data_IF_607038580921
#
_entry.id   IF_607038580921
#
_cell.length_a   1.000
_cell.length_b   1.000
_cell.length_c   1.000
_cell.angle_alpha   90.00
_cell.angle_beta   90.00
_cell.angle_gamma   90.00
#
_symmetry.space_group_name_H-M   'P 1'
#
loop_
_entity.id
_entity.type
_entity.pdbx_description
1 polymer ?
#
# COMPACT_ATOMS: atom_id res chain seq x y z
N UNK A 1 -32.20 27.35 16.36
CA UNK A 1 -32.89 26.48 15.59
C UNK A 1 -33.74 26.83 14.52
N UNK A 2 -33.69 26.36 13.73
CA UNK A 2 -34.40 26.88 12.40
C UNK A 2 -35.50 25.73 11.84
N UNK A 3 -36.66 25.83 11.59
CA UNK A 3 -38.14 25.04 11.86
C UNK A 3 -37.75 23.67 11.06
N UNK A 4 -38.87 22.61 12.09
CA UNK A 4 -39.08 21.48 11.40
C UNK A 4 -40.49 21.83 9.93
N UNK A 5 -40.33 21.87 8.91
CA UNK A 5 -41.12 21.55 7.81
C UNK A 5 -41.66 19.96 8.61
N UNK A 6 -43.12 19.96 8.69
CA UNK A 6 -44.40 18.92 8.56
C UNK A 6 -44.10 18.16 7.20
N UNK A 7 -43.02 17.69 6.91
CA UNK A 7 -43.34 16.57 6.19
C UNK A 7 -44.17 15.48 6.43
N UNK A 8 -45.22 14.79 5.66
CA UNK A 8 -45.81 13.75 6.56
C UNK A 8 -45.59 12.40 6.51
N UNK A 9 -44.99 11.74 7.68
CA UNK A 9 -43.49 10.32 7.82
C UNK A 9 -43.99 9.65 6.85
N UNK A 10 -43.29 9.30 5.27
CA UNK A 10 -43.31 8.47 4.64
C UNK A 10 -43.10 6.90 5.34
N UNK A 11 -44.03 6.15 4.61
CA UNK A 11 -44.07 4.89 5.40
C UNK A 11 -42.75 3.62 4.41
N UNK A 12 -41.61 4.23 4.72
CA UNK A 12 -40.25 4.00 4.09
C UNK A 12 -39.48 3.38 4.77
N UNK A 13 -38.78 2.06 4.84
CA UNK A 13 -38.07 1.14 5.68
C UNK A 13 -36.80 2.10 6.53
N UNK A 14 -36.75 2.43 7.13
CA UNK A 14 -34.78 2.46 8.13
C UNK A 14 -34.29 1.99 8.23
N UNK A 15 -33.30 2.51 7.96
CA UNK A 15 -31.66 1.81 7.72
C UNK A 15 -30.56 2.28 8.77
N UNK A 16 -30.05 1.66 9.34
CA UNK A 16 -28.18 1.67 9.28
C UNK A 16 -27.26 1.74 8.63
N UNK A 17 -26.62 2.98 8.99
CA UNK A 17 -25.66 2.51 7.90
C UNK A 17 -24.04 3.26 8.77
N UNK A 18 -23.73 1.97 8.51
CA UNK A 18 -22.16 1.60 8.65
C UNK A 18 -20.96 2.55 7.67
N UNK A 19 -20.46 3.29 8.11
CA UNK A 19 -19.26 3.99 6.95
C UNK A 19 -17.67 3.84 7.55
N UNK A 20 -16.99 4.00 6.67
CA UNK A 20 -15.49 3.57 6.99
C UNK A 20 -14.67 4.30 5.86
N UNK A 21 -14.33 6.12 6.44
CA UNK A 21 -13.83 6.73 5.58
C UNK A 21 -12.19 6.45 4.89
N UNK A 22 -12.14 6.75 3.85
CA UNK A 22 -10.83 7.01 3.11
C UNK A 22 -10.84 7.22 1.86
N UNK A 23 -9.31 6.54 1.27
CA UNK A 23 -9.66 6.24 -0.33
C UNK A 23 -10.37 5.16 -0.98
N UNK A 24 -10.29 4.14 0.05
CA UNK A 24 -11.30 3.53 -0.53
C UNK A 24 -12.44 3.27 0.92
N UNK A 25 -13.83 3.59 0.44
CA UNK A 25 -14.71 4.03 1.67
C UNK A 25 -15.09 2.89 1.91
N UNK A 26 -15.96 2.09 2.91
CA UNK A 26 -16.69 1.27 3.39
C UNK A 26 -18.05 1.44 3.75
N UNK A 27 -19.19 0.66 3.20
CA UNK A 27 -20.15 1.07 3.54
C UNK A 27 -21.32 -0.45 3.83
N UNK A 28 -21.53 -0.40 4.91
CA UNK A 28 -22.50 -1.20 5.03
C UNK A 28 -23.99 -0.99 5.91
N UNK A 29 -25.23 -1.40 4.85
CA UNK A 29 -26.51 -1.00 5.17
C UNK A 29 -27.25 -2.10 5.79
N UNK A 30 -27.94 -2.17 7.01
CA UNK A 30 -28.78 -2.80 7.55
C UNK A 30 -29.99 -2.05 8.11
N UNK A 31 -31.10 -2.98 7.70
CA UNK A 31 -32.12 -2.39 8.33
C UNK A 31 -32.24 -2.34 10.36
N UNK A 32 -33.68 -1.46 10.23
CA UNK A 32 -33.89 -1.53 11.98
C UNK A 32 -33.81 -2.89 12.55
N UNK A 33 -34.56 -4.26 12.05
CA UNK A 33 -34.33 -5.60 11.85
C UNK A 33 -33.19 -6.24 12.53
N UNK A 34 -31.99 -5.56 11.97
CA UNK A 34 -30.75 -6.48 12.26
C UNK A 34 -30.93 -7.60 10.89
N UNK A 35 -31.00 -6.80 9.89
CA UNK A 35 -31.38 -7.86 8.65
C UNK A 35 -29.89 -6.97 7.85
N UNK A 36 -28.57 -7.62 7.00
CA UNK A 36 -28.20 -7.11 6.16
C UNK A 36 -28.50 -6.38 5.31
N UNK A 37 -28.36 -5.79 4.58
CA UNK A 37 -29.23 -5.49 3.03
C UNK A 37 -27.85 -5.06 2.31
N UNK A 38 -27.07 -4.52 1.98
CA UNK A 38 -26.07 -3.92 1.47
C UNK A 38 -24.64 -4.10 2.43
N UNK A 39 -23.12 -4.40 1.74
CA UNK A 39 -21.89 -4.42 2.32
C UNK A 39 -20.83 -4.05 0.94
N UNK A 40 -20.52 -3.18 1.04
CA UNK A 40 -19.66 -2.57 -0.71
C UNK A 40 -18.03 -1.97 0.19
N UNK A 41 -17.62 -1.91 -0.65
CA UNK A 41 -16.44 -0.65 -0.72
C UNK A 41 -16.42 -0.23 -2.01
N UNK A 42 -15.98 1.08 -2.51
CA UNK A 42 -15.77 1.73 -3.37
C UNK A 42 -14.39 3.01 -2.95
N UNK A 43 -13.78 2.70 -4.20
CA UNK A 43 -12.82 3.13 -4.17
C UNK A 43 -12.83 4.41 -4.93
N UNK A 44 -11.96 5.84 -4.53
CA UNK A 44 -12.41 7.08 -4.88
C UNK A 44 -14.30 7.42 -5.38
N UNK A 45 -15.04 7.20 -4.71
CA UNK A 45 -16.44 7.41 -4.61
C UNK A 45 -16.42 8.73 -4.19
N UNK A 46 -17.48 9.66 -4.86
CA UNK A 46 -17.81 11.23 -4.50
C UNK A 46 -18.76 10.45 -3.60
N UNK A 47 -18.93 12.35 -2.36
CA UNK A 47 -20.06 11.97 -1.50
C UNK A 47 -21.91 11.69 -2.12
N UNK A 48 -21.60 12.56 -3.34
CA UNK A 48 -23.01 12.44 -3.61
C UNK A 48 -23.14 10.92 -4.21
N UNK A 49 -22.44 10.19 -4.76
CA UNK A 49 -22.41 8.47 -5.23
C UNK A 49 -23.13 7.63 -3.77
N UNK A 50 -21.67 8.25 -2.84
CA UNK A 50 -22.63 7.60 -1.30
C UNK A 50 -23.73 7.37 -0.53
N UNK A 51 -24.30 8.82 -1.07
CA UNK A 51 -25.51 9.53 -0.90
C UNK A 51 -26.84 8.52 -1.22
N UNK A 52 -26.92 8.67 -2.58
CA UNK A 52 -27.58 8.08 -3.96
C UNK A 52 -27.71 6.92 -3.55
N UNK A 53 -26.68 5.87 -3.73
CA UNK A 53 -26.27 4.49 -2.83
C UNK A 53 -27.21 4.27 -2.04
N UNK A 54 -26.99 5.39 -0.62
CA UNK A 54 -27.73 5.01 0.78
C UNK A 54 -29.13 5.02 0.68
N UNK A 55 -29.61 6.08 0.03
CA UNK A 55 -30.96 6.77 -0.63
C UNK A 55 -31.65 5.22 -1.00
N UNK A 56 -30.96 4.32 -2.15
CA UNK A 56 -31.77 3.56 -2.85
C UNK A 56 -32.15 2.22 -1.95
N UNK A 57 -31.96 2.05 -0.69
CA UNK A 57 -32.32 1.01 0.25
C UNK A 57 -32.97 1.46 1.66
N UNK A 58 -33.38 2.51 1.52
CA UNK A 58 -34.04 3.27 3.02
C UNK A 58 -34.12 4.39 3.18
N UNK A 59 -34.68 5.14 4.35
CA UNK A 59 -34.79 6.30 5.14
C UNK A 59 -33.78 6.11 6.27
N UNK A 60 -32.28 7.08 6.36
CA UNK A 60 -30.96 6.69 6.60
C UNK A 60 -31.75 7.12 8.42
N UNK A 61 -31.21 6.67 9.37
CA UNK A 61 -31.97 6.67 10.72
C UNK A 61 -30.70 6.83 11.80
N UNK A 62 -29.97 5.92 11.37
CA UNK A 62 -28.01 6.02 12.10
C UNK A 62 -27.56 5.73 11.46
N UNK A 63 -26.30 7.11 11.30
CA UNK A 63 -24.95 7.02 10.69
C UNK A 63 -23.95 6.35 11.70
N UNK A 64 -23.38 4.84 11.51
CA UNK A 64 -22.72 4.57 12.66
C UNK A 64 -21.17 4.50 12.12
N UNK A 65 -20.25 4.68 12.93
CA UNK A 65 -18.60 4.96 12.56
C UNK A 65 -18.38 4.62 13.69
N UNK A 66 -16.57 3.61 13.22
CA UNK A 66 -16.02 2.47 14.61
C UNK A 66 -14.73 3.48 15.06
N UNK A 67 -14.72 4.76 14.84
CA UNK A 67 -13.28 5.86 15.03
C UNK A 67 -14.17 6.78 16.07
N UNK A 68 -13.39 7.26 17.15
CA UNK A 68 -13.73 8.22 18.03
C UNK A 68 -12.30 9.12 17.84
N UNK A 69 -12.18 10.55 17.47
CA UNK A 69 -13.30 10.96 17.62
C UNK A 69 -14.44 10.82 16.02
N UNK A 70 -15.69 11.04 15.71
CA UNK A 70 -16.11 10.72 14.75
C UNK A 70 -15.41 11.52 13.10
N UNK A 71 -15.19 10.85 12.27
CA UNK A 71 -14.69 11.98 10.74
C UNK A 71 -15.25 12.66 10.20
N UNK A 72 -14.59 13.56 9.85
CA UNK A 72 -15.25 15.07 9.78
C UNK A 72 -16.48 14.59 8.41
N UNK A 73 -16.55 13.53 7.00
CA UNK A 73 -16.97 12.73 6.28
C UNK A 73 -18.20 12.34 6.98
N UNK A 74 -18.00 11.39 7.92
CA UNK A 74 -19.33 10.70 8.88
C UNK A 74 -20.51 11.98 9.28
N UNK A 75 -19.74 12.94 9.88
CA UNK A 75 -20.52 13.93 10.71
C UNK A 75 -21.38 15.03 9.26
N UNK A 76 -20.59 14.83 8.27
CA UNK A 76 -21.70 15.56 7.02
C UNK A 76 -22.32 14.71 6.61
N UNK A 77 -22.11 13.29 6.46
CA UNK A 77 -23.26 12.48 5.82
C UNK A 77 -23.95 12.70 6.92
N UNK A 78 -24.10 12.66 8.03
CA UNK A 78 -25.47 12.23 8.90
C UNK A 78 -25.83 13.58 9.18
N UNK A 79 -25.46 14.85 8.73
CA UNK A 79 -26.18 16.18 8.63
C UNK A 79 -26.96 16.05 6.95
N UNK A 80 -26.45 15.56 6.59
CA UNK A 80 -27.04 15.74 4.80
C UNK A 80 -28.10 14.78 4.91
N UNK A 81 -27.97 13.55 5.22
CA UNK A 81 -29.36 12.17 5.57
C UNK A 81 -30.22 12.79 6.40
N UNK A 82 -30.07 13.86 7.30
CA UNK A 82 -30.65 13.67 8.69
C UNK A 82 -30.84 12.74 9.65
N UNK A 83 -29.46 12.04 9.64
CA UNK A 83 -30.01 11.26 10.80
C UNK A 83 -28.81 11.41 11.61
N UNK A 84 -28.91 10.31 13.12
CA UNK A 84 -28.41 10.40 13.86
C UNK A 84 -26.74 9.72 14.10
N UNK A 85 -25.46 10.56 13.98
CA UNK A 85 -24.46 9.70 14.15
C UNK A 85 -24.13 8.91 15.40
N UNK A 86 -23.94 7.81 15.20
CA UNK A 86 -23.50 7.20 16.46
C UNK A 86 -21.81 6.54 16.36
N UNK A 87 -21.24 6.85 17.23
CA UNK A 87 -19.50 6.21 17.35
C UNK A 87 -19.22 5.62 18.72
N UNK A 88 -18.28 5.37 18.61
CA UNK A 88 -18.03 4.27 20.19
C UNK A 88 -17.31 5.88 21.00
N UNK A 89 -17.15 5.31 22.27
CA UNK A 89 -16.35 6.39 23.12
C UNK A 89 -14.57 5.67 23.31
N UNK A 90 -14.68 4.91 22.46
CA UNK A 90 -12.90 4.74 21.92
C UNK A 90 -13.18 3.69 20.77
N UNK A 91 -11.38 3.74 20.47
CA UNK A 91 -11.49 3.07 18.87
C UNK A 91 -11.77 1.98 19.05
N UNK A 92 -12.04 0.73 18.45
CA UNK A 92 -12.56 -0.42 18.11
C UNK A 92 -11.09 -1.54 17.60
N UNK A 93 -10.63 -2.52 18.26
CA UNK A 93 -9.48 -3.58 18.05
C UNK A 93 -10.08 -3.51 16.80
N UNK A 94 -9.05 -3.88 15.68
CA UNK A 94 -9.19 -4.78 14.89
C UNK A 94 -9.98 -5.86 14.99
N UNK A 95 -9.06 -7.04 16.09
CA UNK A 95 -9.72 -8.29 16.42
C UNK A 95 -11.20 -8.24 16.65
N UNK A 96 -11.44 -7.07 17.73
CA UNK A 96 -12.62 -7.16 18.11
C UNK A 96 -13.73 -6.56 16.78
N UNK A 97 -13.16 -6.15 16.31
CA UNK A 97 -14.35 -5.88 14.85
C UNK A 97 -14.59 -7.27 14.34
N UNK A 98 -13.42 -8.40 13.97
CA UNK A 98 -13.44 -9.37 12.99
C UNK A 98 -15.03 -10.69 14.23
N UNK A 99 -14.32 -10.61 15.71
CA UNK A 99 -15.21 -11.03 15.91
C UNK A 99 -16.02 -10.58 16.63
N UNK A 100 -17.06 -9.58 16.08
CA UNK A 100 -18.30 -8.87 16.19
C UNK A 100 -18.51 -9.22 15.17
N UNK A 101 -18.32 -9.58 13.98
CA UNK A 101 -18.72 -9.41 12.53
C UNK A 101 -18.80 -11.16 12.43
N UNK A 102 -18.00 -11.69 12.99
CA UNK A 102 -17.85 -13.25 12.92
C UNK A 102 -19.32 -13.77 13.64
N UNK A 103 -19.23 -13.36 15.05
CA UNK A 103 -20.44 -13.80 15.93
C UNK A 103 -21.56 -13.28 15.45
N UNK A 104 -21.85 -12.13 14.95
CA UNK A 104 -23.10 -11.73 14.19
C UNK A 104 -23.38 -12.81 13.28
N UNK A 105 -22.66 -13.20 12.42
CA UNK A 105 -23.06 -14.04 11.08
C UNK A 105 -23.20 -15.50 11.46
N UNK A 106 -22.58 -15.71 12.85
CA UNK A 106 -22.69 -17.00 13.19
C UNK A 106 -23.92 -17.59 13.69
N UNK A 107 -24.48 -16.10 14.66
CA UNK A 107 -25.80 -15.84 14.89
C UNK A 107 -27.08 -16.61 14.16
N UNK A 108 -26.59 -15.48 13.14
CA UNK A 108 -27.72 -15.41 11.95
C UNK A 108 -27.82 -16.17 10.96
N UNK A 109 -26.67 -17.53 10.94
CA UNK A 109 -26.60 -18.21 9.85
C UNK A 109 -27.49 -19.46 10.85
N UNK A 110 -26.80 -19.68 12.17
CA UNK A 110 -27.58 -20.50 13.58
C UNK A 110 -29.20 -20.20 13.34
N UNK A 111 -29.97 -19.29 13.69
CA UNK A 111 -31.57 -18.88 13.36
C UNK A 111 -31.81 -19.58 12.28
N UNK A 112 -31.57 -19.07 11.27
CA UNK A 112 -32.06 -19.13 10.00
C UNK A 112 -31.46 -20.32 9.06
N UNK A 113 -31.80 -21.46 9.74
CA UNK A 113 -31.62 -22.97 9.12
C UNK A 113 -31.63 -23.45 7.38
N UNK A 114 -32.13 -22.43 6.96
CA UNK A 114 -32.31 -22.27 5.31
C UNK A 114 -32.22 -21.33 4.63
N UNK A 115 -31.34 -19.93 4.77
CA UNK A 115 -30.53 -19.30 3.95
C UNK A 115 -29.37 -19.23 4.39
N UNK A 116 -28.81 -19.65 3.53
CA UNK A 116 -27.38 -19.32 3.45
C UNK A 116 -26.99 -17.62 3.19
N UNK A 117 -26.61 -17.27 4.32
CA UNK A 117 -25.88 -15.92 4.12
C UNK A 117 -25.21 -15.52 2.73
N UNK A 118 -25.95 -14.91 1.80
CA UNK A 118 -25.27 -14.54 0.24
C UNK A 118 -24.03 -14.14 0.38
N UNK A 119 -23.00 -14.94 0.01
CA UNK A 119 -21.29 -14.57 -0.39
C UNK A 119 -21.11 -13.20 -0.55
N UNK A 120 -22.29 -12.32 -1.53
CA UNK A 120 -22.10 -10.78 -1.43
C UNK A 120 -22.25 -9.83 0.03
N UNK A 121 -22.82 -10.59 1.07
CA UNK A 121 -23.10 -10.16 2.12
C UNK A 121 -22.24 -9.68 3.06
N UNK A 122 -21.02 -10.98 2.81
CA UNK A 122 -19.90 -11.44 3.58
C UNK A 122 -18.87 -10.48 3.66
N UNK A 123 -18.16 -9.66 4.23
CA UNK A 123 -17.16 -8.88 3.99
C UNK A 123 -16.01 -8.84 3.34
N UNK A 124 -15.35 -9.24 2.31
CA UNK A 124 -14.61 -9.22 1.41
C UNK A 124 -13.27 -8.76 1.40
N UNK A 125 -13.24 -7.36 2.18
CA UNK A 125 -12.44 -6.76 3.00
C UNK A 125 -12.07 -5.95 3.99
N UNK A 126 -10.94 -5.48 4.35
CA UNK A 126 -10.90 -4.62 5.41
C UNK A 126 -11.98 -3.70 6.17
N UNK A 127 -12.19 -3.06 5.31
CA UNK A 127 -13.23 -1.51 4.60
C UNK A 127 -14.55 -1.96 4.83
N UNK A 128 -15.06 -2.98 4.51
CA UNK A 128 -16.35 -3.71 4.71
C UNK A 128 -16.45 -3.66 5.43
N UNK A 129 -15.64 -5.10 6.54
CA UNK A 129 -15.83 -5.57 7.13
C UNK A 129 -15.76 -4.13 8.15
N UNK A 130 -14.92 -3.33 8.42
CA UNK A 130 -14.98 -2.28 9.62
C UNK A 130 -15.86 -1.61 9.25
N UNK A 131 -16.49 -1.15 8.14
CA UNK A 131 -17.98 -0.31 7.90
C UNK A 131 -19.09 -1.47 8.67
N UNK A 132 -19.00 -2.71 8.30
CA UNK A 132 -20.54 -3.62 8.95
C UNK A 132 -20.45 -3.48 10.56
N UNK A 133 -19.00 -3.87 10.74
CA UNK A 133 -18.22 -3.79 12.54
C UNK A 133 -19.23 -2.45 13.55
N UNK A 134 -19.50 -1.54 12.51
CA UNK A 134 -20.02 -0.30 13.05
C UNK A 134 -21.43 -0.63 13.17
N UNK A 135 -21.64 -0.83 11.73
CA UNK A 135 -23.13 -1.19 12.04
C UNK A 135 -23.70 -1.96 12.97
N UNK A 136 -23.10 -3.27 13.11
CA UNK A 136 -23.75 -4.14 13.79
C UNK A 136 -23.81 -3.84 15.35
N UNK A 137 -22.54 -3.16 16.03
CA UNK A 137 -22.37 -2.51 17.10
C UNK A 137 -23.24 -1.50 17.49
N UNK A 138 -23.74 -0.36 16.76
CA UNK A 138 -24.47 0.19 16.47
C UNK A 138 -26.30 -0.20 16.60
N UNK A 139 -26.81 -1.59 15.80
CA UNK A 139 -27.87 -2.06 15.78
C UNK A 139 -27.92 -3.00 17.20
N UNK A 140 -26.81 -3.24 18.20
CA UNK A 140 -26.42 -3.90 19.27
C UNK A 140 -26.69 -3.30 20.40
N UNK A 141 -26.22 -1.89 20.14
CA UNK A 141 -27.08 -0.63 21.08
C UNK A 141 -28.25 -0.11 20.95
N UNK A 142 -28.93 -0.44 20.11
CA UNK A 142 -30.49 -0.12 20.22
C UNK A 142 -31.66 -1.35 20.09
N UNK A 143 -31.20 -2.88 19.81
CA UNK A 143 -31.77 -3.79 19.55
C UNK A 143 -32.56 -4.16 20.97
N UNK A 144 -32.45 -3.89 22.16
CA UNK A 144 -33.70 -3.98 23.08
C UNK A 144 -34.45 -3.19 23.23
N UNK A 145 -34.35 -1.88 22.71
CA UNK A 145 -35.12 -0.76 22.39
C UNK A 145 -36.13 -1.01 21.31
N UNK A 146 -35.70 -1.49 20.20
CA UNK A 146 -36.13 -1.78 19.21
C UNK A 146 -37.06 -2.97 19.00
N UNK A 147 -37.12 -3.87 19.85
CA UNK A 147 -37.57 -5.01 20.25
C UNK A 147 -38.53 -4.60 21.04
N UNK A 148 -38.72 -3.81 22.20
CA UNK A 148 -39.88 -3.16 23.01
C UNK A 148 -40.91 -2.85 22.31
N UNK A 149 -40.42 -1.67 21.50
CA UNK A 149 -41.01 -1.11 20.23
C UNK A 149 -41.96 -1.97 19.71
N UNK A 150 -41.73 -3.20 18.77
CA UNK A 150 -41.68 -4.16 17.80
C UNK A 150 -43.21 -4.53 19.06
N UNK A 151 -42.72 -4.95 19.95
CA UNK A 151 -43.43 -6.45 20.96
C UNK A 151 -44.84 -5.18 21.20
N UNK A 152 -44.43 -3.79 21.92
CA UNK A 152 -45.65 -2.69 22.25
C UNK A 152 -46.66 -2.73 20.87
N UNK A 153 -46.19 -2.25 19.72
CA UNK A 153 -46.96 -1.96 18.78
C UNK A 153 -47.63 -3.46 18.03
N UNK A 154 -47.22 -4.26 17.85
CA UNK A 154 -47.69 -5.54 17.78
C UNK A 154 -48.87 -6.22 18.82
N UNK A 155 -48.74 -5.72 20.10
CA UNK A 155 -50.26 -5.67 21.16
C UNK A 155 -51.18 -4.89 20.57
N UNK A 156 -51.33 -3.78 19.53
CA UNK A 156 -52.13 -2.83 19.34
C UNK A 156 -52.31 -2.99 17.59
N UNK A 157 -51.67 -4.72 17.12
CA UNK A 157 -51.92 -5.06 15.88
C UNK A 157 -51.57 -3.51 14.39
N UNK A 158 -50.50 -3.34 14.77
CA UNK A 158 -50.02 -2.99 13.84
C UNK A 158 -49.69 -2.76 12.48
N UNK A 159 -49.41 -2.51 11.49
CA UNK A 159 -48.65 -2.79 9.96
C UNK A 159 -47.79 -2.99 10.46
N UNK A 160 -46.53 -3.70 9.75
CA UNK A 160 -45.05 -4.04 9.28
C UNK A 160 -44.39 -2.73 9.14
N UNK A 161 -45.29 -1.86 8.14
CA UNK A 161 -44.74 -0.35 7.50
C UNK A 161 -44.29 0.70 8.62
N UNK A 162 -45.88 0.46 9.81
CA UNK A 162 -45.81 1.32 10.59
C UNK A 162 -45.25 0.92 12.04
N UNK A 163 -44.58 -0.05 12.22
CA UNK A 163 -43.47 -0.52 13.14
C UNK A 163 -42.30 0.30 12.73
N UNK A 164 -41.85 0.22 11.32
CA UNK A 164 -40.89 0.81 10.66
C UNK A 164 -41.04 2.18 11.62
N UNK A 165 -42.05 2.76 10.76
CA UNK A 165 -42.28 4.66 10.73
C UNK A 165 -41.68 4.55 12.59
N UNK A 166 -42.71 3.86 13.53
CA UNK A 166 -42.22 4.13 14.99
C UNK A 166 -41.16 3.85 15.23
N UNK A 167 -40.07 2.82 15.12
CA UNK A 167 -39.10 2.53 15.21
C UNK A 167 -38.19 3.68 15.03
N UNK A 168 -38.31 4.41 13.47
CA UNK A 168 -37.55 6.08 13.45
C UNK A 168 -38.10 7.28 13.78
N UNK A 169 -39.48 7.42 14.53
CA UNK A 169 -39.46 8.42 15.55
C UNK A 169 -38.78 8.32 16.74
N UNK A 170 -38.95 6.75 17.21
CA UNK A 170 -38.49 6.85 18.78
C UNK A 170 -36.82 7.33 18.72
N UNK A 171 -35.88 6.65 17.70
CA UNK A 171 -34.78 7.07 17.44
C UNK A 171 -34.36 8.29 17.26
N UNK A 172 -35.45 9.26 16.52
CA UNK A 172 -35.46 10.55 16.67
C UNK A 172 -35.74 11.21 17.78
N UNK A 173 -36.07 10.68 19.04
CA UNK A 173 -36.53 11.47 20.14
C UNK A 173 -37.55 11.64 20.22
N UNK A 174 -38.78 10.95 19.60
CA UNK A 174 -39.86 10.55 20.44
C UNK A 174 -40.32 9.57 21.09
N UNK A 175 -41.13 9.81 22.13
CA UNK A 175 -41.85 8.88 23.13
C UNK A 175 -42.26 7.35 22.60
N UNK A 176 -42.25 6.54 22.93
CA UNK A 176 -42.51 5.34 21.86
C UNK A 176 -44.44 5.67 22.12
N UNK A 177 -45.08 6.24 23.34
CA UNK A 177 -46.41 6.31 23.67
C UNK A 177 -47.27 7.38 22.27
N UNK A 178 -46.21 8.37 22.23
CA UNK A 178 -46.69 9.38 21.28
C UNK A 178 -46.52 9.17 20.08
N UNK A 179 -45.53 8.17 19.43
CA UNK A 179 -45.36 8.00 18.48
C UNK A 179 -46.74 6.95 17.91
N UNK A 180 -46.77 5.81 19.10
CA UNK A 180 -47.78 5.06 18.47
C UNK A 180 -48.88 6.08 18.12
N UNK A 181 -49.45 6.68 18.99
CA UNK A 181 -50.94 7.45 18.83
C UNK A 181 -50.26 8.30 17.91
N UNK A 182 -49.40 9.23 17.08
CA UNK A 182 -49.73 9.94 16.32
C UNK A 182 -49.84 9.07 14.66
N UNK A 183 -48.80 7.63 14.66
CA UNK A 183 -49.56 6.90 13.40
C UNK A 183 -51.08 6.77 13.26
N UNK A 184 -52.06 6.06 14.76
CA UNK A 184 -52.85 6.11 14.74
C UNK A 184 -53.85 7.41 14.42
N UNK A 185 -53.50 8.20 15.00
CA UNK A 185 -54.42 9.55 14.33
C UNK A 185 -54.33 9.86 12.72
N UNK A 186 -53.00 9.13 12.57
CA UNK A 186 -52.97 9.47 10.67
C UNK A 186 -53.52 8.47 10.02
N UNK A 187 -53.90 6.97 10.25
CA UNK A 187 -54.76 6.24 9.88
C UNK A 187 -56.41 6.48 9.97
N UNK A 188 -56.86 7.13 11.21
CA UNK A 188 -57.67 7.69 10.96
C UNK A 188 -58.62 8.98 10.14
N UNK A 189 -57.45 9.69 10.21
CA UNK A 189 -57.71 11.02 9.16
C UNK A 189 -57.50 10.20 7.64
N UNK A 190 -57.47 8.98 7.33
CA UNK A 190 -57.23 8.83 5.91
C UNK A 190 -58.69 7.87 5.47
N UNK A 191 -59.58 7.36 6.54
CA UNK A 191 -60.63 6.49 6.43
C UNK A 191 -61.70 7.42 6.42
N UNK A 192 -61.59 8.56 7.55
CA UNK A 192 -62.52 10.05 6.99
C UNK A 192 -63.10 10.79 5.62
N UNK A 193 -61.97 10.26 4.84
CA UNK A 193 -62.02 11.15 3.69
C UNK A 193 -62.65 10.49 2.51
N UNK A 194 -63.20 9.12 2.72
CA UNK A 194 -63.43 7.99 1.83
C UNK A 194 -65.33 8.17 2.34
N UNK A 195 -65.48 8.59 3.10
CA UNK A 195 -67.00 8.32 3.95
C UNK A 195 -67.94 9.65 3.58
N UNK A 196 -67.92 10.19 2.44
CA UNK A 196 -68.56 11.39 2.53
C UNK A 196 -69.57 11.66 0.98
N UNK A 197 -69.77 10.93 0.31
CA UNK A 197 -70.78 11.14 -0.83
C UNK A 197 -72.02 9.92 -0.64
N UNK A 198 -72.82 10.44 0.21
CA UNK A 198 -74.25 10.16 -0.10
C UNK A 198 -75.48 10.68 1.14
N UNK A 199 -76.18 11.34 1.15
CA UNK A 199 -77.48 11.67 1.90
C UNK A 199 -77.87 13.01 2.08
N UNK A 200 -78.81 13.80 1.29
CA UNK A 200 -79.86 14.30 1.22
C UNK A 200 -80.61 14.35 -0.16
N UNK A 201 -81.75 14.01 0.39
CA UNK A 201 -83.35 14.64 0.28
C UNK A 201 -84.20 14.43 1.12
N UNK A 202 -84.86 15.25 2.26
CA UNK A 202 -86.01 15.07 2.49
C UNK A 202 -86.79 16.57 2.66
N UNK A 203 -88.11 16.68 2.45
CA UNK A 203 -88.78 17.54 1.98
C UNK A 203 -89.22 18.32 3.49
N UNK A 204 -88.86 19.56 3.32
CA UNK A 204 -90.02 20.44 4.56
C UNK A 204 -89.87 21.80 4.01
N UNK A 205 -91.53 22.21 3.36
CA UNK A 205 -91.53 23.43 3.10
C UNK A 205 -92.23 24.13 5.06
N UNK A 206 -91.72 25.30 5.23
CA UNK A 206 -92.25 26.82 5.62
C UNK A 206 -92.04 28.11 6.02
N UNK A 207 -92.70 29.09 5.29
CA UNK A 207 -92.42 30.03 6.15
C UNK A 207 -90.75 30.87 6.34
N UNK A 208 -90.61 31.24 5.22
CA UNK A 208 -89.40 32.12 5.48
C UNK A 208 -89.48 33.38 5.25
N UNK A 209 -89.13 34.40 5.71
CA UNK A 209 -89.42 36.10 5.88
C UNK A 209 -88.48 36.67 4.19
N UNK A 210 -88.64 37.10 3.65
CA UNK A 210 -87.95 37.86 2.55
C UNK A 210 -87.05 37.61 2.37
N UNK A 211 -86.82 39.19 3.38
CA UNK A 211 -85.39 39.46 3.71
C UNK A 211 -84.24 38.77 4.29
N UNK A 212 -84.28 37.80 4.79
CA UNK A 212 -83.43 36.64 5.37
C UNK A 212 -83.04 35.37 3.84
N UNK A 213 -83.96 35.20 3.00
CA UNK A 213 -83.89 34.40 1.97
C UNK A 213 -82.69 35.35 0.62
N UNK A 214 -82.79 36.68 0.68
CA UNK A 214 -82.19 37.67 -0.11
C UNK A 214 -81.17 37.85 0.74
N UNK A 215 -80.48 37.84 1.98
CA UNK A 215 -79.20 38.18 2.37
C UNK A 215 -78.64 36.85 2.34
N UNK A 216 -79.04 35.98 2.56
CA UNK A 216 -78.57 34.15 1.78
C UNK A 216 -78.21 34.04 0.40
N UNK A 217 -78.81 34.76 -0.68
CA UNK A 217 -79.26 34.45 -1.84
C UNK A 217 -77.91 35.37 -2.64
N UNK A 218 -77.38 36.65 -1.58
CA UNK A 218 -76.39 37.73 -1.80
C UNK A 218 -75.48 36.93 -1.23
N UNK A 219 -75.31 36.20 -0.28
CA UNK A 219 -74.14 35.71 0.76
C UNK A 219 -73.65 33.94 -0.23
N UNK A 220 -74.60 33.20 -0.89
CA UNK A 220 -74.37 32.16 -1.90
C UNK A 220 -73.59 32.94 -2.72
N UNK A 221 -73.75 33.96 -3.87
CA UNK A 221 -73.43 34.79 -5.02
C UNK A 221 -71.62 35.06 -4.69
N UNK A 222 -71.54 35.88 -3.15
CA UNK A 222 -70.61 36.07 -3.27
C UNK A 222 -69.38 34.86 -2.87
N UNK A 223 -69.56 33.75 -2.57
CA UNK A 223 -69.22 32.36 -2.19
C UNK A 223 -69.35 31.96 -3.53
N UNK A 224 -70.00 31.93 -4.59
CA UNK A 224 -69.84 31.13 -5.87
C UNK A 224 -68.67 31.93 -6.46
N UNK A 225 -68.76 33.53 -6.26
CA UNK A 225 -67.72 34.26 -6.71
C UNK A 225 -65.97 33.95 -6.40
N UNK A 226 -66.04 33.94 -4.35
CA UNK A 226 -65.12 33.33 -4.79
C UNK A 226 -64.49 32.05 -4.54
N UNK A 227 -65.40 30.51 -4.74
CA UNK A 227 -65.24 29.69 -5.60
C UNK A 227 -64.79 29.54 -7.24
N UNK A 228 -64.94 30.82 -7.79
CA UNK A 228 -64.97 30.35 -8.96
C UNK A 228 -63.21 31.26 -9.39
N UNK A 229 -62.92 32.36 -8.24
CA UNK A 229 -61.82 32.64 -8.60
C UNK A 229 -60.86 31.81 -7.69
N UNK A 230 -61.15 31.06 -6.94
CA UNK A 230 -60.30 30.07 -6.36
C UNK A 230 -59.68 28.96 -7.19
N UNK A 231 -60.82 28.24 -8.11
CA UNK A 231 -60.50 27.59 -8.99
C UNK A 231 -59.82 28.24 -10.25
N UNK A 232 -59.64 29.34 -10.83
CA UNK A 232 -58.51 29.83 -11.96
C UNK A 232 -57.77 29.99 -11.02
N UNK A 233 -57.25 30.09 -9.54
CA UNK A 233 -56.04 30.38 -9.11
C UNK A 233 -55.58 28.95 -9.11
N UNK A 234 -56.24 28.07 -8.72
CA UNK A 234 -55.57 26.74 -8.78
C UNK A 234 -55.51 26.22 -10.47
N UNK A 235 -55.96 26.34 -11.40
CA UNK A 235 -55.93 25.84 -12.32
C UNK A 235 -54.36 26.71 -13.15
N UNK A 236 -54.19 28.13 -12.75
CA UNK A 236 -52.76 28.81 -13.08
C UNK A 236 -51.65 28.18 -12.23
N UNK A 237 -52.21 27.80 -10.99
CA UNK A 237 -51.09 26.84 -10.13
C UNK A 237 -50.60 25.48 -10.36
N UNK A 238 -51.86 24.62 -10.89
CA UNK A 238 -51.71 23.32 -11.54
C UNK A 238 -50.51 23.76 -12.51
N UNK A 239 -50.88 25.21 -13.42
CA UNK A 239 -50.18 25.03 -15.00
C UNK A 239 -48.22 25.72 -14.74
N UNK A 240 -48.15 26.24 -13.42
CA UNK A 240 -47.16 26.53 -12.98
C UNK A 240 -45.83 25.08 -12.63
N UNK A 241 -47.44 24.59 -11.90
CA UNK A 241 -46.52 23.49 -11.58
C UNK A 241 -45.58 22.48 -12.11
N UNK A 242 -46.85 22.20 -13.49
CA UNK A 242 -46.18 21.54 -14.84
C UNK A 242 -45.05 22.23 -15.13
N UNK A 243 -45.02 23.58 -15.57
CA UNK A 243 -43.90 24.39 -16.43
C UNK A 243 -42.03 23.96 -15.44
N UNK A 244 -42.61 24.14 -14.02
CA UNK A 244 -41.70 23.63 -13.26
C UNK A 244 -41.08 22.26 -13.05
N UNK A 245 -41.98 21.31 -13.14
CA UNK A 245 -41.70 19.95 -13.95
C UNK A 245 -40.77 19.80 -15.02
N UNK A 246 -41.49 20.44 -16.15
CA UNK A 246 -40.48 20.46 -16.87
C UNK A 246 -39.08 20.77 -17.33
N UNK A 247 -39.18 22.04 -16.46
CA UNK A 247 -37.61 22.76 -16.25
C UNK A 247 -37.05 21.86 -15.07
N UNK A 248 -37.76 21.17 -14.18
CA UNK A 248 -36.63 20.12 -13.51
C UNK A 248 -36.01 19.09 -13.92
N UNK A 249 -36.92 18.33 -15.06
CA UNK A 249 -36.58 16.88 -15.74
C UNK A 249 -35.31 17.84 -16.79
N UNK A 250 -35.28 18.55 -17.64
CA UNK A 250 -34.36 19.16 -18.42
C UNK A 250 -33.18 19.74 -17.59
N UNK A 251 -33.26 20.27 -16.30
CA UNK A 251 -32.09 20.32 -15.10
C UNK A 251 -31.82 18.90 -14.95
N UNK A 252 -32.04 17.87 -14.76
CA UNK A 252 -31.49 16.88 -14.62
C UNK A 252 -31.09 15.68 -15.86
N UNK A 253 -31.93 15.93 -16.72
CA UNK A 253 -31.13 15.57 -18.07
C UNK A 253 -29.80 16.12 -18.49
N UNK A 254 -29.56 17.20 -18.21
CA UNK A 254 -28.28 18.32 -18.28
C UNK A 254 -27.50 18.18 -17.30
N UNK A 255 -28.04 17.50 -15.78
CA UNK A 255 -27.00 16.71 -15.12
C UNK A 255 -26.27 15.67 -15.20
N UNK A 256 -27.04 14.63 -15.75
CA UNK A 256 -26.98 13.71 -16.45
C UNK A 256 -25.88 13.28 -16.96
N UNK A 257 -26.30 14.25 -18.21
CA UNK A 257 -24.98 14.50 -19.27
C UNK A 257 -23.67 14.71 -18.70
N UNK A 258 -23.57 16.04 -17.87
CA UNK A 258 -22.24 16.37 -17.42
C UNK A 258 -21.68 15.52 -16.28
N UNK A 259 -22.56 14.99 -15.91
CA UNK A 259 -21.74 13.67 -14.83
C UNK A 259 -21.25 12.73 -15.94
N UNK A 260 -21.95 12.23 -16.89
CA UNK A 260 -21.36 11.12 -18.09
C UNK A 260 -19.95 11.61 -18.50
N UNK A 261 -20.13 12.97 -19.43
CA UNK A 261 -19.16 13.60 -19.52
C UNK A 261 -17.40 13.52 -18.33
N UNK A 262 -17.93 14.56 -17.25
CA UNK A 262 -17.33 14.03 -16.06
C UNK A 262 -16.44 12.72 -16.40
N UNK A 263 -17.59 11.78 -15.85
CA UNK A 263 -17.16 10.48 -15.78
C UNK A 263 -16.16 9.92 -16.54
N UNK A 264 -16.33 10.19 -17.95
CA UNK A 264 -15.00 9.63 -19.12
C UNK A 264 -14.08 10.42 -18.95
N UNK A 265 -14.32 11.15 -18.58
CA UNK A 265 -13.02 12.30 -18.60
C UNK A 265 -12.09 11.58 -17.19
N UNK A 266 -12.78 11.22 -16.12
CA UNK A 266 -11.92 11.04 -14.79
C UNK A 266 -11.20 9.26 -15.26
N UNK A 267 -12.00 8.71 -15.98
CA UNK A 267 -11.66 6.91 -16.57
C UNK A 267 -10.37 7.54 -17.78
N UNK A 268 -10.60 8.42 -18.67
CA UNK A 268 -9.50 8.81 -19.27
C UNK A 268 -8.12 9.24 -18.67
N UNK A 269 -7.94 9.98 -17.57
CA UNK A 269 -7.02 10.52 -16.80
C UNK A 269 -6.54 9.42 -16.09
N UNK A 270 -7.30 8.54 -15.37
CA UNK A 270 -6.92 7.84 -14.53
C UNK A 270 -5.81 6.85 -15.38
N UNK A 271 -6.41 6.20 -16.86
CA UNK A 271 -5.62 5.52 -17.89
C UNK A 271 -4.38 6.44 -18.32
N UNK A 272 -4.44 7.60 -18.53
CA UNK A 272 -3.00 8.45 -18.95
C UNK A 272 -2.28 8.28 -17.60
N UNK A 273 -2.60 8.67 -16.97
CA UNK A 273 -1.74 8.41 -15.00
C UNK A 273 -1.29 7.09 -15.48
N UNK A 274 -1.72 6.00 -15.25
CA UNK A 274 -1.35 4.70 -15.58
C UNK A 274 -0.48 4.42 -16.74
N UNK A 275 -0.59 4.85 -17.62
CA UNK A 275 0.25 4.99 -19.02
C UNK A 275 1.89 5.90 -18.76
N UNK A 276 1.29 6.83 -17.91
CA UNK A 276 2.79 7.70 -17.84
C UNK A 276 3.73 6.95 -16.49
N UNK A 277 2.81 6.10 -15.81
CA UNK A 277 3.67 5.65 -14.60
C UNK A 277 4.20 4.45 -15.01
N UNK A 278 4.01 3.54 -16.31
CA UNK A 278 3.90 2.65 -16.62
C UNK A 278 5.70 3.16 -17.53
N UNK A 279 5.73 4.05 -18.47
CA UNK A 279 6.38 4.74 -19.58
C UNK A 279 7.73 5.10 -18.31
N UNK A 280 7.19 5.67 -16.95
CA UNK A 280 7.84 6.06 -16.15
C UNK A 280 9.23 4.68 -15.50
N UNK A 281 8.70 3.83 -15.43
CA UNK A 281 9.39 2.42 -14.98
C UNK A 281 10.03 2.11 -16.21
N UNK A 282 9.49 2.01 -17.26
CA UNK A 282 9.79 1.32 -18.27
C UNK A 282 11.70 2.18 -18.77
N UNK A 283 11.21 3.56 -18.75
CA UNK A 283 12.57 4.55 -18.96
C UNK A 283 13.79 4.55 -17.53
N UNK A 284 12.79 4.01 -16.20
CA UNK A 284 14.08 4.00 -15.22
C UNK A 284 14.76 2.51 -15.65
N UNK A 285 14.32 1.56 -15.54
CA UNK A 285 14.64 0.57 -16.54
C UNK A 285 15.71 0.30 -17.79
N UNK A 286 15.19 1.10 -18.52
CA UNK A 286 16.04 1.00 -19.76
C UNK A 286 17.10 1.87 -19.37
N UNK A 287 17.55 2.62 -18.20
CA UNK A 287 18.99 3.72 -18.00
C UNK A 287 19.77 2.63 -17.03
N UNK A 288 18.83 1.73 -16.47
CA UNK A 288 19.61 0.80 -15.70
C UNK A 288 20.56 0.02 -16.50
N UNK A 289 19.56 -0.90 -17.48
CA UNK A 289 20.07 -1.74 -18.38
C UNK A 289 21.25 -1.48 -19.40
N UNK A 290 21.14 -0.20 -19.55
CA UNK A 290 22.19 0.82 -20.27
C UNK A 290 23.41 0.91 -19.29
N UNK A 291 23.21 1.66 -18.05
CA UNK A 291 24.01 1.46 -17.44
C UNK A 291 25.15 0.17 -17.35
N UNK A 292 24.77 -1.07 -16.79
CA UNK A 292 24.73 -2.36 -16.89
C UNK A 292 25.53 -2.67 -18.08
N UNK A 293 25.14 -2.35 -19.48
CA UNK A 293 25.81 -2.88 -21.04
C UNK A 293 26.80 -1.89 -20.62
N UNK A 294 27.11 -0.61 -20.24
CA UNK A 294 27.91 0.25 -20.22
C UNK A 294 28.82 -0.29 -19.85
N UNK A 295 29.10 -1.11 -18.25
CA UNK A 295 29.72 -1.51 -17.32
C UNK A 295 30.30 -2.68 -17.97
N UNK A 296 29.85 -3.63 -18.31
CA UNK A 296 29.91 -4.76 -19.36
C UNK A 296 30.85 -4.94 -20.52
N UNK A 297 30.55 -3.42 -21.35
CA UNK A 297 31.17 -3.53 -22.06
C UNK A 297 32.76 -2.77 -21.70
N UNK A 298 33.05 -1.96 -20.80
CA UNK A 298 34.13 -1.81 -20.09
C UNK A 298 34.89 -3.09 -19.81
N UNK A 299 34.30 -3.93 -18.83
CA UNK A 299 34.64 -5.15 -18.51
C UNK A 299 34.88 -6.25 -19.96
N UNK A 300 34.59 -6.26 -20.64
CA UNK A 300 35.13 -6.49 -21.74
C UNK A 300 36.32 -6.38 -22.16
N UNK A 301 36.43 -5.18 -22.55
CA UNK A 301 37.24 -4.76 -23.10
C UNK A 301 38.55 -4.37 -22.39
N UNK A 302 38.82 -4.86 -20.92
CA UNK A 302 39.74 -4.92 -19.90
C UNK A 302 39.81 -6.24 -20.39
N UNK A 303 39.07 -7.20 -20.78
CA UNK A 303 39.59 -8.67 -20.65
C UNK A 303 40.35 -9.09 -22.25
N UNK A 304 39.55 -8.28 -23.48
CA UNK A 304 40.13 -8.63 -24.65
C UNK A 304 41.71 -7.73 -24.41
N UNK A 305 41.76 -6.97 -23.59
CA UNK A 305 43.46 -6.00 -23.42
C UNK A 305 44.25 -6.99 -23.10
N UNK A 306 44.10 -8.23 -21.74
CA UNK A 306 44.65 -8.78 -21.37
C UNK A 306 44.69 -10.32 -22.70
N UNK A 307 43.85 -10.81 -23.02
CA UNK A 307 44.12 -11.59 -24.40
C UNK A 307 44.90 -11.36 -25.86
N UNK A 308 44.92 -10.08 -26.23
CA UNK A 308 45.75 -9.87 -26.77
C UNK A 308 47.42 -10.07 -26.84
N UNK A 309 47.53 -10.64 -25.38
CA UNK A 309 48.91 -10.32 -25.22
C UNK A 309 49.04 -12.00 -24.36
N UNK A 310 48.98 -12.64 -25.73
CA UNK A 310 49.58 -14.19 -25.41
C UNK A 310 50.63 -14.54 -26.62
N UNK A 311 51.65 -15.25 -26.73
CA UNK A 311 52.99 -14.24 -26.51
C UNK A 311 53.32 -14.45 -27.83
N UNK A 312 54.37 -13.11 -28.19
CA UNK A 312 55.18 -13.62 -29.18
C UNK A 312 56.34 -14.36 -28.68
N UNK A 313 56.81 -15.19 -29.27
CA UNK A 313 57.45 -16.82 -29.05
C UNK A 313 58.48 -16.87 -27.87
N UNK A 314 58.89 -15.47 -27.12
CA UNK A 314 59.61 -15.44 -26.09
C UNK A 314 59.84 -14.74 -24.99
N UNK A 315 58.51 -14.32 -25.04
CA UNK A 315 58.06 -13.09 -24.11
C UNK A 315 57.60 -14.07 -22.70
N UNK A 316 57.91 -13.78 -21.66
CA UNK A 316 57.21 -14.50 -19.78
C UNK A 316 56.30 -13.49 -19.41
N UNK A 317 54.99 -13.25 -18.84
CA UNK A 317 54.67 -12.36 -18.38
C UNK A 317 54.93 -12.45 -16.86
N UNK A 318 55.06 -10.92 -16.70
CA UNK A 318 55.44 -10.62 -15.09
C UNK A 318 54.68 -10.13 -14.34
N UNK A 319 54.27 -10.75 -13.58
CA UNK A 319 52.80 -10.13 -12.40
C UNK A 319 53.33 -8.96 -11.09
N UNK A 320 52.52 -8.08 -10.93
CA UNK A 320 53.36 -7.03 -10.59
C UNK A 320 52.07 -7.07 -9.66
N UNK A 321 52.81 -6.94 -7.87
CA UNK A 321 52.59 -7.23 -6.68
C UNK A 321 53.27 -5.33 -6.43
N UNK A 322 52.07 -4.19 -5.69
CA UNK A 322 52.48 -2.94 -5.15
C UNK A 322 53.38 -3.11 -4.02
N UNK A 323 52.92 -4.27 -3.02
CA UNK A 323 53.59 -3.80 -1.71
C UNK A 323 53.96 -5.38 -0.77
N UNK A 324 54.92 -5.56 -0.92
CA UNK A 324 56.00 -6.84 -0.27
C UNK A 324 54.87 -7.03 0.91
N UNK A 325 53.73 -6.84 1.32
CA UNK A 325 53.23 -7.21 2.60
C UNK A 325 52.08 -8.16 2.31
N UNK A 326 51.54 -9.07 3.63
CA UNK A 326 50.73 -9.90 3.58
C UNK A 326 49.43 -9.72 2.67
N UNK A 327 48.73 -8.15 2.90
CA UNK A 327 47.32 -7.44 2.35
C UNK A 327 48.12 -7.91 0.47
N UNK A 328 48.73 -6.72 0.10
CA UNK A 328 49.22 -6.48 -0.85
C UNK A 328 49.57 -8.15 -1.97
N UNK A 329 50.23 -9.55 -1.35
CA UNK A 329 50.57 -10.30 -1.69
C UNK A 329 48.94 -11.15 -2.21
N UNK A 330 48.31 -10.83 -0.86
CA UNK A 330 46.62 -11.46 -1.46
C UNK A 330 45.92 -10.47 -2.04
N UNK A 331 46.13 -9.05 -2.44
CA UNK A 331 45.34 -8.81 -3.21
C UNK A 331 45.56 -9.12 -4.92
N UNK A 332 47.11 -8.84 -4.90
CA UNK A 332 47.73 -9.41 -5.92
C UNK A 332 47.18 -11.16 -6.48
N UNK A 333 47.39 -11.55 -5.57
CA UNK A 333 46.85 -13.04 -5.88
C UNK A 333 45.16 -13.75 -6.22
N UNK A 334 44.59 -12.77 -6.09
CA UNK A 334 43.14 -12.42 -6.23
C UNK A 334 42.65 -11.93 -7.24
N UNK A 335 43.49 -11.02 -7.63
CA UNK A 335 43.39 -10.19 -8.96
C UNK A 335 44.22 -11.28 -10.14
N UNK A 336 45.31 -11.36 -10.02
CA UNK A 336 46.40 -12.54 -10.63
C UNK A 336 46.01 -13.90 -11.34
N UNK A 337 45.78 -14.17 -10.21
CA UNK A 337 45.78 -15.57 -9.91
C UNK A 337 46.83 -16.22 -10.09
N UNK A 338 47.79 -15.85 -9.18
CA UNK A 338 48.99 -16.41 -9.48
C UNK A 338 49.59 -18.05 -8.86
N UNK A 339 50.25 -18.31 -9.94
CA UNK A 339 50.19 -20.16 -10.00
C UNK A 339 51.58 -20.39 -9.65
N UNK A 340 51.99 -21.74 -10.23
CA UNK A 340 53.43 -21.89 -9.55
C UNK A 340 53.75 -22.13 -10.97
N UNK A 341 55.12 -21.66 -11.10
CA UNK A 341 55.98 -21.15 -12.46
C UNK A 341 55.67 -19.85 -12.83
N UNK A 342 55.16 -19.02 -12.09
CA UNK A 342 55.09 -17.18 -12.36
C UNK A 342 56.08 -16.48 -12.00
N UNK A 343 56.98 -15.50 -12.68
CA UNK A 343 57.58 -14.49 -12.47
C UNK A 343 56.53 -13.34 -11.76
N UNK A 344 57.36 -12.79 -10.45
CA UNK A 344 56.50 -11.77 -9.96
C UNK A 344 57.84 -10.64 -9.78
N UNK A 345 56.60 -9.51 -10.09
CA UNK A 345 57.72 -8.45 -9.89
C UNK A 345 57.08 -7.59 -8.52
N UNK A 346 57.99 -7.52 -7.41
CA UNK A 346 57.69 -6.23 -6.41
C UNK A 346 57.75 -4.87 -7.03
N UNK A 347 56.95 -4.24 -7.09
CA UNK A 347 57.19 -2.87 -7.02
C UNK A 347 57.66 -1.82 -5.88
N UNK A 348 57.44 -2.06 -4.59
CA UNK A 348 57.88 -1.65 -3.58
C UNK A 348 58.05 -3.50 -2.79
N UNK A 349 59.70 -2.96 -2.03
CA UNK A 349 59.89 -4.66 -1.42
C UNK A 349 59.73 -3.97 0.19
N UNK A 350 59.68 -2.58 0.09
CA UNK A 350 59.39 -2.18 1.95
C UNK A 350 58.25 -2.93 2.25
N UNK A 351 58.15 -3.00 3.99
CA UNK A 351 57.27 -3.86 4.93
C UNK A 351 57.71 -5.29 5.15
N UNK A 352 58.07 -6.21 3.67
CA UNK A 352 58.59 -7.69 3.91
C UNK A 352 59.38 -8.53 4.54
N UNK A 353 59.21 -9.50 5.13
CA UNK A 353 60.11 -10.17 6.58
C UNK A 353 60.35 -11.65 5.58
N UNK A 354 60.91 -12.87 6.57
CA UNK A 354 60.43 -13.85 6.44
C UNK A 354 59.17 -14.50 6.45
N UNK A 355 58.26 -13.99 6.89
CA UNK A 355 56.68 -14.46 6.82
C UNK A 355 56.00 -14.32 5.55
N UNK A 356 56.30 -13.12 4.67
CA UNK A 356 56.14 -12.63 3.56
C UNK A 356 56.73 -13.39 2.11
N UNK A 357 58.22 -13.84 2.43
CA UNK A 357 58.75 -14.21 1.92
C UNK A 357 58.39 -15.78 1.70
N UNK A 358 57.76 -16.79 2.53
CA UNK A 358 57.70 -17.92 2.85
C UNK A 358 56.14 -18.10 1.94
N UNK A 359 55.38 -16.56 2.20
CA UNK A 359 53.97 -16.87 1.35
C UNK A 359 54.41 -17.04 -0.30
N UNK A 360 55.32 -16.36 -0.72
CA UNK A 360 55.82 -16.54 -2.41
C UNK A 360 56.84 -18.04 -2.49
N UNK A 361 57.48 -18.22 -1.33
CA UNK A 361 57.96 -19.51 -1.64
C UNK A 361 56.93 -20.89 -1.50
N UNK A 362 55.87 -20.67 -0.92
CA UNK A 362 54.87 -21.78 -0.79
C UNK A 362 53.87 -21.54 -2.02
N UNK A 363 53.69 -20.20 -2.72
CA UNK A 363 52.97 -20.35 -3.95
C UNK A 363 53.65 -21.46 -5.33
N UNK A 364 55.54 -21.35 -5.48
CA UNK A 364 56.00 -21.77 -5.91
C UNK A 364 56.19 -21.00 -7.36
N UNK A 365 56.72 -19.39 -6.90
CA UNK A 365 57.29 -18.49 -8.22
C UNK A 365 58.59 -19.27 -8.41
N UNK A 366 58.94 -18.92 -9.79
CA UNK A 366 59.94 -19.33 -10.51
C UNK A 366 61.18 -18.14 -10.00
N UNK A 367 60.78 -16.87 -9.75
CA UNK A 367 61.90 -15.85 -9.59
C UNK A 367 60.59 -14.77 -9.24
N UNK A 368 61.52 -13.92 -8.08
CA UNK A 368 61.34 -12.81 -7.48
C UNK A 368 62.12 -11.29 -8.35
N UNK A 369 61.51 -10.63 -9.07
CA UNK A 369 62.28 -9.43 -9.38
C UNK A 369 61.86 -8.21 -8.16
N UNK A 370 62.51 -6.91 -8.22
CA UNK A 370 62.55 -5.90 -7.23
C UNK A 370 63.64 -5.07 -7.46
N UNK A 371 62.83 -3.47 -7.39
CA UNK A 371 63.54 -2.24 -7.43
C UNK A 371 64.29 -2.26 -6.69
N UNK A 372 63.81 -1.96 -5.52
CA UNK A 372 64.52 -1.60 -4.23
C UNK A 372 65.40 -2.49 -3.36
N UNK A 373 65.63 -2.37 -1.99
CA UNK A 373 66.38 -3.44 -1.43
C UNK A 373 65.60 -4.28 -0.35
N UNK A 374 65.52 -5.19 -0.15
CA UNK A 374 65.36 -6.37 0.66
C UNK A 374 65.57 -6.39 1.88
N UNK A 375 64.97 -6.65 2.80
CA UNK A 375 65.28 -6.86 4.49
C UNK A 375 66.02 -8.51 4.16
N UNK A 376 67.03 -8.39 4.95
CA UNK A 376 67.88 -9.57 4.84
C UNK A 376 67.17 -10.88 5.76
N UNK A 377 66.63 -10.83 6.20
CA UNK A 377 66.30 -11.73 6.98
C UNK A 377 65.02 -12.40 5.76
N UNK A 378 64.73 -11.76 4.71
CA UNK A 378 63.63 -12.53 3.52
C UNK A 378 64.43 -12.57 2.51
N UNK A 379 65.96 -12.31 2.41
CA UNK A 379 67.39 -12.51 1.38
C UNK A 379 67.33 -13.89 1.36
N UNK A 380 67.38 -14.09 2.72
CA UNK A 380 68.34 -15.56 3.63
C UNK A 380 66.54 -16.67 3.14
N UNK A 381 65.65 -16.40 3.59
CA UNK A 381 64.94 -17.43 3.36
C UNK A 381 64.20 -17.53 1.61
N UNK A 382 64.82 -16.39 0.64
CA UNK A 382 64.78 -17.15 -0.68
C UNK A 382 66.14 -17.93 -1.30
N UNK A 383 67.19 -17.37 -0.50
CA UNK A 383 68.46 -18.39 -0.79
C UNK A 383 68.74 -19.49 -0.28
N UNK A 384 67.64 -19.79 1.40
CA UNK A 384 67.35 -21.13 1.85
C UNK A 384 66.60 -22.00 1.07
N UNK A 385 65.36 -21.73 0.55
CA UNK A 385 64.04 -22.26 -0.87
C UNK A 385 64.88 -22.13 -2.15
N UNK A 386 66.16 -21.64 -2.61
CA UNK A 386 66.51 -21.64 -4.00
C UNK A 386 65.58 -20.92 -4.91
N UNK A 387 64.84 -19.82 -4.78
CA UNK A 387 64.16 -19.08 -5.28
C UNK A 387 65.06 -17.36 -5.32
N UNK A 388 65.26 -17.50 -6.57
CA UNK A 388 65.84 -16.03 -7.16
C UNK A 388 65.39 -14.84 -7.16
N UNK A 389 66.23 -13.85 -6.84
CA UNK A 389 65.76 -12.33 -6.16
C UNK A 389 66.75 -11.66 -7.09
N UNK A 390 66.19 -11.27 -8.41
CA UNK A 390 66.75 -10.48 -9.27
C UNK A 390 66.06 -9.15 -9.29
N UNK A 391 67.16 -8.05 -9.97
CA UNK A 391 67.49 -6.52 -9.94
C UNK A 391 66.13 -6.16 -11.31
N UNK A 392 65.13 -5.68 -11.02
CA UNK A 392 64.27 -5.73 -11.80
C UNK A 392 65.13 -4.14 -13.10
N UNK A 393 66.05 -3.86 -12.69
CA UNK A 393 66.83 -3.00 -13.32
C UNK A 393 67.55 -4.01 -14.39
N UNK A 394 68.05 -4.90 -14.43
CA UNK A 394 69.09 -5.76 -14.95
C UNK A 394 68.28 -6.04 -16.30
N UNK A 395 66.75 -6.45 -15.83
CA UNK A 395 65.75 -6.72 -16.67
C UNK A 395 65.05 -6.15 -17.67
N UNK A 396 65.30 -5.52 -19.00
CA UNK A 396 64.73 -4.89 -19.96
C UNK A 396 63.18 -5.49 -19.86
N UNK A 397 62.49 -4.58 -18.54
CA UNK A 397 60.90 -5.18 -18.46
C UNK A 397 60.25 -3.91 -19.33
N UNK A 398 59.64 -4.91 -20.66
CA UNK A 398 58.49 -3.54 -21.20
C UNK A 398 56.81 -3.77 -20.25
N UNK A 399 56.92 -3.05 -19.74
CA UNK A 399 55.35 -2.36 -19.16
C UNK A 399 54.32 -1.98 -20.53
N UNK A 400 53.28 -3.39 -20.30
CA UNK A 400 52.10 -2.98 -21.24
C UNK A 400 50.81 -3.34 -19.74
N UNK A 401 50.07 -2.58 -20.16
CA UNK A 401 49.13 -2.00 -19.31
C UNK A 401 49.72 -2.08 -17.84
N UNK A 402 49.05 -3.18 -17.34
CA UNK A 402 48.84 -3.79 -16.08
C UNK A 402 50.03 -4.50 -15.93
N UNK A 403 50.68 -5.45 -16.61
CA UNK A 403 51.91 -6.60 -16.18
C UNK A 403 53.31 -5.71 -16.95
N UNK A 404 54.48 -6.44 -16.70
CA UNK A 404 55.64 -6.58 -17.46
C UNK A 404 55.87 -7.83 -18.13
N UNK A 405 56.70 -7.58 -19.03
CA UNK A 405 57.27 -8.94 -19.85
C UNK A 405 58.58 -8.83 -19.80
N UNK A 406 59.28 -10.08 -19.85
CA UNK A 406 60.51 -10.37 -19.66
C UNK A 406 60.72 -11.12 -20.58
N UNK A 407 62.26 -10.52 -21.48
CA UNK A 407 62.62 -11.90 -22.34
C UNK A 407 62.97 -13.44 -21.52
N UNK A 408 62.47 -14.43 -22.03
CA UNK A 408 62.61 -15.74 -21.12
C UNK A 408 64.42 -15.99 -21.38
N UNK A 409 65.02 -16.00 -22.10
CA UNK A 409 66.38 -15.96 -22.54
C UNK A 409 67.36 -15.33 -21.59
N UNK A 410 66.87 -13.62 -21.33
CA UNK A 410 67.73 -12.98 -20.51
C UNK A 410 67.27 -13.70 -19.02
N UNK A 411 65.81 -13.69 -18.63
CA UNK A 411 65.74 -14.19 -17.16
C UNK A 411 66.41 -15.49 -16.97
N UNK A 412 66.33 -16.37 -18.07
CA UNK A 412 67.06 -17.80 -17.48
C UNK A 412 68.54 -18.21 -17.11
N UNK A 413 69.23 -16.92 -18.04
CA UNK A 413 70.29 -16.81 -17.54
C UNK A 413 71.04 -16.16 -16.50
N UNK A 414 69.90 -14.75 -15.57
CA UNK A 414 70.24 -14.18 -14.63
C UNK A 414 69.91 -15.47 -13.70
N UNK A 415 69.08 -16.44 -13.87
CA UNK A 415 68.60 -17.21 -12.80
C UNK A 415 69.44 -18.29 -12.69
N UNK A 416 70.44 -18.68 -13.99
CA UNK A 416 71.47 -19.65 -13.27
C UNK A 416 72.76 -18.84 -12.92
N UNK A 417 72.86 -17.70 -13.04
CA UNK A 417 74.03 -17.13 -12.79
C UNK A 417 73.72 -16.72 -11.13
N UNK A 418 72.74 -15.99 -10.67
CA UNK A 418 72.29 -16.27 -9.41
C UNK A 418 72.43 -17.76 -8.36
N UNK A 419 71.86 -18.84 -8.90
CA UNK A 419 72.00 -20.21 -8.99
C UNK A 419 73.74 -20.58 -8.37
N UNK A 420 74.09 -20.20 -8.99
CA UNK A 420 76.08 -20.98 -9.70
C UNK A 420 76.83 -19.53 -7.98
N UNK A 421 75.99 -18.46 -7.94
CA UNK A 421 76.42 -17.18 -6.91
C UNK A 421 76.08 -17.82 -5.41
N UNK A 422 74.85 -18.75 -5.62
CA UNK A 422 74.11 -18.85 -4.33
C UNK A 422 75.14 -19.95 -3.67
N UNK A 423 75.11 -21.23 -4.33
CA UNK A 423 75.83 -22.61 -4.29
C UNK A 423 77.18 -22.40 -3.52
N UNK A 424 78.07 -20.95 -4.60
CA UNK A 424 79.69 -20.80 -4.84
C UNK A 424 79.37 -20.22 -2.99
N UNK A 425 78.26 -19.39 -2.47
CA UNK A 425 78.99 -18.81 -1.32
C UNK A 425 78.53 -20.19 0.15
N UNK A 426 77.79 -21.07 -0.81
CA UNK A 426 77.29 -22.18 0.41
C UNK A 426 78.64 -22.79 0.43
N UNK A 427 79.01 -23.16 0.07
CA UNK A 427 80.33 -24.25 -0.51
C UNK A 427 81.58 -23.65 0.27
N UNK A 428 81.52 -22.16 0.42
CA UNK A 428 82.34 -21.14 1.02
C UNK A 428 82.22 -21.42 2.48
N UNK A 429 81.46 -21.15 3.03
CA UNK A 429 80.53 -20.80 4.38
C UNK A 429 80.57 -22.55 4.63
N UNK A 430 80.31 -23.49 4.16
CA UNK A 430 80.66 -24.95 4.66
C UNK A 430 81.97 -24.65 5.16
N UNK A 431 82.46 -24.69 3.72
CA UNK A 431 84.34 -24.77 4.29
C UNK A 431 84.66 -24.12 5.37
N UNK A 432 84.37 -22.86 5.83
CA UNK A 432 84.55 -21.94 6.81
C UNK A 432 84.24 -22.38 8.23
N UNK A 433 82.66 -23.05 8.18
CA UNK A 433 82.42 -23.54 9.05
C UNK A 433 83.19 -25.19 9.42
N UNK A 434 83.45 -26.11 8.76
CA UNK A 434 84.58 -27.11 8.99
C UNK A 434 86.07 -26.39 9.33
N UNK A 435 86.03 -25.58 8.73
CA UNK A 435 87.70 -24.87 9.55
C UNK A 435 87.45 -24.76 10.90
N UNK A 436 86.22 -23.86 11.24
CA UNK A 436 86.12 -23.69 12.76
C UNK A 436 85.95 -24.81 13.94
N UNK A 437 85.09 -26.04 13.05
CA UNK A 437 85.06 -26.76 14.03
C UNK A 437 86.24 -27.78 13.99
N UNK A 438 87.42 -27.55 13.13
CA UNK A 438 88.84 -28.25 13.34
C UNK A 438 89.49 -27.23 14.26
N UNK A 439 89.47 -26.05 14.36
CA UNK A 439 90.32 -25.05 14.89
C UNK A 439 89.74 -25.23 16.37
N UNK A 440 88.39 -25.04 16.95
CA UNK A 440 87.63 -25.78 18.24
C UNK A 440 88.56 -27.13 18.56
N UNK A 441 88.26 -28.18 17.20
CA UNK A 441 88.98 -29.53 17.80
C UNK A 441 90.41 -29.27 18.54
N UNK A 442 91.35 -28.54 17.80
CA UNK A 442 92.21 -28.71 17.61
C UNK A 442 92.77 -27.67 19.04
N UNK A 443 92.13 -26.50 19.56
CA UNK A 443 91.91 -25.67 20.91
C UNK A 443 91.40 -26.71 21.99
N UNK A 444 90.71 -27.77 21.68
CA UNK A 444 90.66 -28.61 22.97
C UNK A 444 91.53 -29.58 23.41
N UNK A 445 92.32 -30.29 22.11
CA UNK A 445 93.45 -30.52 22.30
C UNK A 445 94.84 -30.42 23.30
N UNK A 446 94.55 -28.73 22.53
CA UNK A 446 95.83 -28.15 23.58
C UNK A 446 95.88 -27.78 25.19
N UNK A 447 94.67 -28.28 25.27
CA UNK A 447 93.98 -28.03 26.79
C UNK A 447 94.22 -29.26 27.41
N UNK A 448 94.38 -30.26 27.10
CA UNK A 448 94.27 -31.85 27.58
C UNK A 448 95.44 -32.62 27.30
N UNK A 449 96.66 -31.85 27.05
CA UNK A 449 98.18 -32.19 27.05
C UNK A 449 98.56 -31.08 28.53
#
# INVERSE_FOLDING_TARGET
>A
MPGSKNETPQRVRGIIVGFDPGLTAGIAIMDLNGEILSVKSFKEISRAEIIYHIINFGKTVLIATDVYPPPKMAKKLATTLNAKLHHPNRDMSVGSKIELVESFLGEKSSLERSKVVSSELVPQDAHQRDALAAAIRTYKSYEKKLEQIETRCLEVNMSPEDIDLIKRMVIGGTAVSSAIRMVQEMDEETDNIENVEELATDELESSIDSEAVLKLKNRIKAQDNQISNLKSRNKSLEDRIKDYEIEVTKLQEKIDKLHYEYTQDVLLNKELAAKISLIKKLQDNYNEEKALRMELEENLDSLRNIQRIKPTENAIPVKIIETFTRDGIMAACEYWKIKRGDVVLLESSEGGGSQTAVLLIKMGVKAVLIRDKISHHALEEFEKNMVPLLQADNMELKMIDQFAIVNALKLEKEIQRWKEEVESKRIKENSEEILKAFDEYRARRKRSN
#
